data_IF_388757704387
#
_entry.id   IF_388757704387
#
_cell.length_a   1.000
_cell.length_b   1.000
_cell.length_c   1.000
_cell.angle_alpha   90.00
_cell.angle_beta   90.00
_cell.angle_gamma   90.00
#
_symmetry.space_group_name_H-M   'P 1'
#
loop_
_entity.id
_entity.type
_entity.pdbx_description
1 polymer ?
#
# COMPACT_ATOMS: atom_id res chain seq x y z
N UNK A 1 -61.98 -22.28 -13.56
CA UNK A 1 -61.10 -23.52 -13.62
C UNK A 1 -59.89 -23.16 -14.05
N UNK A 2 -59.13 -22.00 -14.95
CA UNK A 2 -58.03 -21.91 -16.03
C UNK A 2 -57.02 -21.57 -14.95
N UNK A 3 -57.16 -21.28 -13.66
CA UNK A 3 -56.38 -20.93 -12.55
C UNK A 3 -55.39 -22.44 -12.46
N UNK A 4 -55.76 -23.36 -12.02
CA UNK A 4 -55.37 -24.47 -11.61
C UNK A 4 -54.39 -24.94 -12.63
N UNK A 5 -54.48 -24.70 -14.07
CA UNK A 5 -54.10 -25.45 -15.09
C UNK A 5 -53.15 -24.35 -15.70
N UNK A 6 -52.91 -23.24 -15.34
CA UNK A 6 -51.88 -22.58 -15.11
C UNK A 6 -50.16 -22.89 -14.25
N UNK A 7 -51.36 -22.85 -13.12
CA UNK A 7 -50.27 -23.07 -11.97
C UNK A 7 -49.62 -24.63 -12.29
N UNK A 8 -50.16 -25.94 -12.46
CA UNK A 8 -49.68 -27.29 -13.00
C UNK A 8 -48.44 -26.77 -14.13
N UNK A 9 -48.74 -25.93 -15.37
CA UNK A 9 -47.97 -25.49 -16.18
C UNK A 9 -46.28 -24.86 -15.84
N UNK A 10 -46.70 -24.11 -14.84
CA UNK A 10 -45.64 -23.41 -13.93
C UNK A 10 -44.83 -24.21 -13.26
N UNK A 11 -45.50 -25.06 -12.75
CA UNK A 11 -44.23 -26.34 -11.67
C UNK A 11 -43.73 -27.61 -12.69
N UNK A 12 -44.51 -27.59 -13.81
CA UNK A 12 -43.76 -28.61 -14.86
C UNK A 12 -42.70 -27.83 -15.36
N UNK A 13 -42.97 -26.50 -15.85
CA UNK A 13 -41.45 -25.64 -16.47
C UNK A 13 -40.69 -25.55 -15.61
N UNK A 14 -40.62 -25.22 -14.21
CA UNK A 14 -39.71 -25.08 -13.48
C UNK A 14 -38.69 -26.71 -12.76
N UNK A 15 -39.86 -27.87 -12.89
CA UNK A 15 -39.38 -28.89 -12.78
C UNK A 15 -38.24 -29.77 -14.30
N UNK A 16 -38.89 -29.37 -15.34
CA UNK A 16 -38.13 -29.74 -16.50
C UNK A 16 -37.36 -28.57 -16.91
N UNK A 17 -36.99 -27.85 -16.23
CA UNK A 17 -35.53 -26.64 -16.27
C UNK A 17 -34.27 -26.95 -15.11
N UNK A 18 -34.99 -27.51 -13.96
CA UNK A 18 -34.29 -28.29 -12.90
C UNK A 18 -33.60 -29.28 -13.30
N UNK A 19 -34.45 -30.59 -14.58
CA UNK A 19 -33.56 -31.30 -14.72
C UNK A 19 -32.65 -31.47 -15.47
N UNK A 20 -32.96 -30.85 -16.66
CA UNK A 20 -32.06 -30.51 -17.76
C UNK A 20 -30.81 -29.45 -17.09
N UNK A 21 -30.97 -28.85 -15.99
CA UNK A 21 -29.43 -28.25 -15.46
C UNK A 21 -28.53 -29.67 -14.98
N UNK A 22 -29.07 -30.29 -14.65
CA UNK A 22 -28.68 -31.36 -13.67
C UNK A 22 -27.89 -32.10 -14.88
N UNK A 23 -27.49 -32.04 -15.80
CA UNK A 23 -27.24 -33.10 -16.91
C UNK A 23 -26.34 -32.28 -17.55
N UNK A 24 -26.02 -30.50 -17.74
CA UNK A 24 -25.21 -29.98 -17.80
C UNK A 24 -24.02 -29.91 -16.99
N UNK A 25 -24.17 -30.11 -15.65
CA UNK A 25 -23.14 -30.42 -14.60
C UNK A 25 -21.97 -30.63 -14.39
N UNK A 26 -21.83 -32.17 -15.15
CA UNK A 26 -20.71 -32.94 -15.69
C UNK A 26 -19.37 -32.23 -15.96
N UNK A 27 -19.67 -31.86 -17.52
CA UNK A 27 -18.20 -31.06 -17.29
C UNK A 27 -17.92 -29.75 -17.25
N UNK A 28 -19.20 -29.45 -16.32
CA UNK A 28 -18.78 -27.88 -15.62
C UNK A 28 -17.64 -27.67 -14.55
N UNK A 29 -17.73 -28.88 -13.90
CA UNK A 29 -16.93 -28.71 -12.65
C UNK A 29 -15.53 -29.10 -13.11
N UNK A 30 -14.68 -29.10 -13.83
CA UNK A 30 -13.60 -29.10 -13.93
C UNK A 30 -12.47 -27.87 -14.53
N UNK A 31 -14.16 -27.18 -15.15
CA UNK A 31 -13.57 -25.35 -15.51
C UNK A 31 -14.17 -24.69 -14.36
N UNK A 32 -14.83 -24.52 -13.69
CA UNK A 32 -15.41 -24.21 -12.29
C UNK A 32 -14.06 -24.07 -11.72
N UNK A 33 -13.07 -25.60 -10.96
CA UNK A 33 -12.32 -25.66 -9.93
C UNK A 33 -11.03 -24.88 -10.31
N UNK A 34 -10.73 -24.93 -11.85
CA UNK A 34 -9.56 -24.25 -12.19
C UNK A 34 -9.95 -22.62 -12.40
N UNK A 35 -11.05 -21.86 -12.85
CA UNK A 35 -11.37 -20.64 -12.46
C UNK A 35 -11.79 -20.39 -11.21
N UNK A 36 -12.42 -20.48 -9.99
CA UNK A 36 -12.45 -20.71 -9.09
C UNK A 36 -10.97 -20.82 -8.01
N UNK A 37 -9.85 -21.29 -8.23
CA UNK A 37 -8.82 -20.96 -7.73
C UNK A 37 -7.82 -19.95 -8.46
N UNK A 38 -7.80 -19.61 -9.53
CA UNK A 38 -7.38 -18.45 -10.03
C UNK A 38 -8.40 -17.04 -9.80
N UNK A 39 -9.55 -17.55 -9.49
CA UNK A 39 -10.26 -16.26 -9.17
C UNK A 39 -10.03 -15.96 -7.79
N UNK A 40 -10.10 -16.94 -6.92
CA UNK A 40 -9.56 -16.63 -5.32
C UNK A 40 -8.06 -16.26 -5.25
N UNK A 41 -7.40 -16.98 -5.90
CA UNK A 41 -6.05 -16.26 -5.85
C UNK A 41 -5.88 -14.61 -6.33
N UNK A 42 -6.75 -14.11 -7.21
CA UNK A 42 -6.58 -13.02 -7.35
C UNK A 42 -7.30 -12.08 -6.55
N UNK A 43 -8.59 -12.47 -5.79
CA UNK A 43 -9.28 -11.80 -4.54
C UNK A 43 -8.36 -11.84 -3.55
N UNK A 44 -7.50 -12.85 -2.98
CA UNK A 44 -6.89 -12.98 -1.82
C UNK A 44 -5.57 -12.17 -2.31
N UNK A 45 -5.26 -12.16 -3.19
CA UNK A 45 -4.51 -10.80 -3.85
C UNK A 45 -4.59 -9.42 -3.66
N UNK A 46 -5.79 -9.28 -4.05
CA UNK A 46 -6.70 -7.79 -4.18
C UNK A 46 -6.77 -7.25 -3.51
N UNK A 47 -7.43 -8.30 -1.62
CA UNK A 47 -7.48 -8.13 -0.98
C UNK A 47 -6.49 -7.88 -0.06
N UNK A 48 -5.36 -8.71 -0.19
CA UNK A 48 -4.06 -8.93 0.61
C UNK A 48 -3.39 -7.09 0.26
N UNK A 49 -3.36 -6.50 -0.74
CA UNK A 49 -3.36 -5.44 -1.47
C UNK A 49 -3.87 -4.10 -0.87
N UNK A 50 -5.24 -3.92 -0.98
CA UNK A 50 -6.04 -3.47 -0.27
C UNK A 50 -5.76 -3.09 1.55
N UNK A 51 -5.29 -4.20 2.20
CA UNK A 51 -5.29 -4.16 3.71
C UNK A 51 -4.02 -3.52 3.88
N UNK A 52 -2.69 -4.08 2.83
CA UNK A 52 -1.47 -3.27 2.90
C UNK A 52 -1.49 -1.70 2.46
N UNK A 53 -1.89 -1.49 1.93
CA UNK A 53 -2.40 -0.12 1.29
C UNK A 53 -2.97 0.89 2.48
N UNK A 54 -4.46 0.40 3.16
CA UNK A 54 -5.21 0.79 4.33
C UNK A 54 -4.42 1.80 5.39
N UNK A 55 -3.07 0.99 5.84
CA UNK A 55 -2.03 1.85 6.61
C UNK A 55 -1.73 3.49 6.22
N UNK A 56 -1.41 3.28 4.82
CA UNK A 56 -0.53 4.42 3.80
C UNK A 56 -1.95 5.20 3.58
N UNK A 57 -2.97 4.71 2.77
CA UNK A 57 -4.06 5.62 2.76
C UNK A 57 -4.66 6.64 3.89
N UNK A 58 -4.43 6.36 5.41
CA UNK A 58 -4.38 6.71 6.45
C UNK A 58 -4.14 8.11 6.69
N UNK A 59 -2.71 8.20 6.34
CA UNK A 59 -1.90 9.24 6.28
C UNK A 59 -2.74 11.02 5.41
N UNK A 60 -2.69 11.46 6.96
CA UNK A 60 -3.54 12.85 6.62
C UNK A 60 -2.37 13.77 7.22
N UNK A 61 -1.13 13.46 8.02
CA UNK A 61 -0.34 14.76 8.23
C UNK A 61 1.33 14.23 7.57
N UNK A 62 1.90 15.66 6.89
CA UNK A 62 3.23 15.67 6.17
C UNK A 62 4.26 15.42 7.06
N UNK A 63 4.40 15.44 8.55
CA UNK A 63 5.20 14.69 9.27
C UNK A 63 5.18 13.68 9.26
N UNK A 64 4.25 12.77 9.56
CA UNK A 64 3.78 11.53 9.77
C UNK A 64 3.92 10.51 8.15
N UNK A 65 3.66 11.74 7.28
CA UNK A 65 4.02 11.18 5.88
C UNK A 65 5.46 10.91 5.45
N UNK A 66 6.51 12.10 6.06
CA UNK A 66 7.77 12.28 5.69
C UNK A 66 8.32 11.10 6.62
N UNK A 67 8.07 10.76 7.73
CA UNK A 67 8.68 9.44 8.51
C UNK A 67 8.39 8.21 8.07
N UNK A 68 7.22 8.34 7.32
CA UNK A 68 7.06 6.60 7.08
C UNK A 68 7.67 6.84 5.55
N UNK A 69 7.99 7.54 4.68
CA UNK A 69 8.78 7.74 3.49
C UNK A 69 10.04 7.90 3.70
N UNK A 70 11.00 8.12 4.87
CA UNK A 70 12.33 8.13 5.03
C UNK A 70 12.29 6.74 6.26
N UNK A 71 11.56 6.38 6.83
CA UNK A 71 11.25 4.97 7.37
C UNK A 71 11.50 3.89 6.54
N UNK A 72 10.36 3.71 4.88
CA UNK A 72 10.63 2.72 4.27
C UNK A 72 12.20 2.59 3.03
N UNK A 73 12.35 3.51 3.23
CA UNK A 73 13.74 3.95 2.16
C UNK A 73 15.25 3.34 3.13
N UNK A 74 15.44 3.41 4.16
CA UNK A 74 15.92 3.11 4.96
C UNK A 74 15.92 1.89 5.89
N UNK A 75 15.00 1.21 5.73
CA UNK A 75 14.61 -0.27 6.09
C UNK A 75 14.59 -0.80 5.25
N UNK A 76 14.61 -0.84 3.56
CA UNK A 76 14.33 -1.67 2.45
C UNK A 76 15.46 -3.01 2.46
N UNK A 77 16.52 -2.94 3.11
CA UNK A 77 17.34 -3.90 3.21
C UNK A 77 17.45 -4.72 3.91
N UNK A 78 17.59 -3.60 5.40
CA UNK A 78 18.25 -4.03 6.78
C UNK A 78 17.39 -3.98 7.74
N UNK A 79 17.27 -4.41 8.68
CA UNK A 79 16.34 -4.06 9.30
C UNK A 79 17.06 -2.78 10.60
N UNK A 80 15.85 -2.34 11.23
CA UNK A 80 16.16 -0.39 11.04
C UNK A 80 16.91 -0.46 12.84
N UNK A 81 18.11 -0.57 12.54
CA UNK A 81 18.68 -0.15 13.42
C UNK A 81 18.28 1.18 14.54
N UNK A 82 18.33 0.74 15.96
CA UNK A 82 18.02 1.79 17.17
C UNK A 82 18.91 3.17 16.96
N UNK A 83 20.02 2.97 16.80
CA UNK A 83 20.89 4.46 16.11
C UNK A 83 20.10 4.96 14.97
N UNK A 84 19.66 4.45 13.80
CA UNK A 84 18.90 4.72 13.02
C UNK A 84 17.60 5.27 12.57
N UNK A 85 17.17 4.57 14.05
CA UNK A 85 16.18 5.37 14.60
C UNK A 85 15.88 6.45 15.67
N UNK A 86 17.00 6.58 16.39
CA UNK A 86 17.42 7.78 16.77
C UNK A 86 17.45 9.12 15.67
N UNK A 87 18.13 8.63 14.69
CA UNK A 87 18.54 9.91 13.80
C UNK A 87 17.03 10.81 12.95
N UNK A 88 16.60 9.15 12.65
CA UNK A 88 15.04 9.38 12.17
C UNK A 88 14.46 10.50 12.83
N UNK A 89 14.00 10.06 14.36
CA UNK A 89 13.30 11.21 15.43
C UNK A 89 14.01 12.46 15.80
N UNK A 90 15.45 12.52 15.41
CA UNK A 90 15.74 13.81 15.02
C UNK A 90 15.67 14.56 14.35
N UNK A 91 15.83 14.27 13.03
CA UNK A 91 15.52 14.67 11.92
C UNK A 91 13.63 15.09 11.73
N UNK A 92 13.11 13.94 12.45
CA UNK A 92 11.83 14.25 12.42
C UNK A 92 11.36 15.53 13.14
N UNK A 93 12.09 15.54 14.44
CA UNK A 93 11.60 16.48 15.71
C UNK A 93 11.97 18.29 14.62
N UNK A 94 13.00 18.02 14.27
CA UNK A 94 12.85 19.45 13.77
C UNK A 94 11.89 20.17 12.44
N UNK A 95 10.46 19.23 12.24
CA UNK A 95 9.96 19.56 11.64
C UNK A 95 8.35 19.49 12.19
N UNK A 96 8.35 18.88 13.24
CA UNK A 96 7.04 18.11 14.52
C UNK A 96 7.30 19.42 14.99
N UNK A 97 5.55 19.63 15.68
CA UNK A 97 5.34 20.57 16.75
C UNK A 97 5.90 20.92 17.97
N UNK A 98 6.09 19.27 18.42
CA UNK A 98 6.57 19.09 19.64
C UNK A 98 7.09 17.23 19.49
N UNK A 99 7.74 17.06 20.53
CA UNK A 99 8.04 15.46 20.69
C UNK A 99 7.03 15.06 20.58
N UNK A 100 6.13 14.92 21.30
CA UNK A 100 4.90 13.69 21.51
C UNK A 100 4.88 13.36 19.63
N UNK A 101 4.59 14.28 18.95
CA UNK A 101 4.04 14.41 17.31
C UNK A 101 4.95 13.71 17.14
N UNK A 102 6.63 14.23 17.16
CA UNK A 102 7.54 13.20 16.45
C UNK A 102 7.67 11.77 16.70
N UNK A 103 7.31 11.58 18.51
CA UNK A 103 7.34 10.10 18.81
C UNK A 103 6.03 9.19 17.89
N UNK A 104 4.74 10.11 17.93
CA UNK A 104 4.10 9.22 17.36
C UNK A 104 3.93 9.18 15.32
N UNK A 105 4.79 9.93 15.18
CA UNK A 105 4.97 10.12 13.64
C UNK A 105 5.98 8.75 13.47
N UNK A 106 6.89 8.49 14.17
CA UNK A 106 7.80 7.75 13.75
C UNK A 106 7.42 6.29 14.77
N UNK A 107 6.67 6.14 15.08
CA UNK A 107 5.99 4.53 15.94
C UNK A 107 5.15 4.34 14.87
N UNK A 108 4.25 5.35 14.55
CA UNK A 108 3.33 5.21 13.12
C UNK A 108 4.02 4.39 11.98
N UNK A 109 4.99 5.49 11.36
CA UNK A 109 5.88 5.29 10.72
C UNK A 109 6.36 3.74 10.23
N UNK A 110 7.03 3.22 11.12
CA UNK A 110 7.47 1.99 11.75
C UNK A 110 6.57 0.53 11.48
N UNK A 111 5.11 1.30 11.86
CA UNK A 111 3.97 0.11 12.27
C UNK A 111 3.70 0.36 10.28
N UNK A 112 3.59 1.21 9.71
CA UNK A 112 2.83 1.36 8.44
C UNK A 112 3.71 1.04 7.47
N UNK A 113 5.14 0.90 7.44
CA UNK A 113 6.36 0.25 6.49
C UNK A 113 6.45 -1.37 6.93
N UNK A 114 5.86 -1.69 8.26
CA UNK A 114 5.89 -3.26 8.29
C UNK A 114 4.93 -3.64 8.06
N UNK A 115 3.76 -2.98 7.21
CA UNK A 115 2.69 -3.61 6.96
C UNK A 115 2.85 -3.68 5.02
N UNK A 116 3.49 -3.46 4.98
CA UNK A 116 3.95 -3.21 3.03
C UNK A 116 5.59 -3.93 2.90
N UNK A 117 5.48 -4.45 1.83
CA UNK A 117 6.57 -5.54 1.23
C UNK A 117 7.54 -4.84 0.53
N UNK A 118 6.88 -3.74 -0.16
CA UNK A 118 7.87 -2.92 -1.06
C UNK A 118 7.70 -1.63 -0.81
N UNK A 119 8.56 -1.32 -0.93
CA UNK A 119 9.30 0.54 -0.59
C UNK A 119 8.31 1.33 -1.56
N UNK A 120 8.39 1.06 -3.06
CA UNK A 120 7.94 1.24 -4.36
C UNK A 120 6.19 1.61 -4.00
N UNK A 121 6.01 0.88 -3.24
CA UNK A 121 4.69 1.05 -2.80
C UNK A 121 4.19 2.18 -2.06
N UNK A 122 4.83 2.29 -1.16
CA UNK A 122 5.34 3.46 -0.05
C UNK A 122 5.35 4.95 -0.73
N UNK A 123 6.40 4.73 -1.49
CA UNK A 123 6.84 6.20 -2.15
C UNK A 123 5.67 6.69 -3.19
N UNK A 124 4.89 5.53 -3.99
CA UNK A 124 3.91 5.40 -4.49
C UNK A 124 2.78 6.51 -4.04
N UNK A 125 2.20 6.05 -2.75
CA UNK A 125 1.10 6.40 -2.17
C UNK A 125 1.50 7.77 -1.29
N UNK A 126 2.47 7.66 -1.03
CA UNK A 126 2.70 8.88 0.31
C UNK A 126 3.32 10.24 -0.52
N UNK A 127 4.50 10.03 -1.69
CA UNK A 127 5.12 11.20 -1.69
C UNK A 127 4.45 11.98 -2.60
N UNK A 128 2.80 11.41 -3.55
CA UNK A 128 2.38 12.69 -3.93
C UNK A 128 1.38 13.17 -3.26
N UNK A 129 1.32 12.94 -1.89
CA UNK A 129 0.19 13.60 -0.38
C UNK A 129 1.59 14.72 -0.22
N UNK A 130 2.86 14.53 0.09
CA UNK A 130 4.04 15.30 0.57
C UNK A 130 4.22 16.38 -0.60
N UNK A 131 3.97 16.28 -2.20
CA UNK A 131 4.09 16.81 -3.19
C UNK A 131 2.68 18.07 -3.30
N UNK A 132 1.98 17.71 -2.47
CA UNK A 132 0.56 18.45 -2.64
C UNK A 132 0.50 19.39 -1.52
N UNK A 133 1.43 19.39 -0.21
CA UNK A 133 1.44 19.69 0.93
C UNK A 133 2.74 20.73 0.91
N UNK A 134 3.58 20.10 0.31
CA UNK A 134 5.16 21.20 0.85
C UNK A 134 5.57 21.77 -0.71
N UNK A 135 5.94 23.03 -0.10
CA UNK A 135 6.47 23.58 -0.98
C UNK A 135 7.27 23.65 -1.63
N UNK A 136 8.13 23.89 -2.91
CA UNK A 136 9.48 23.31 -3.40
C UNK A 136 10.57 23.70 -2.27
N UNK A 137 11.03 24.70 -1.67
CA UNK A 137 11.69 24.86 -0.70
C UNK A 137 11.71 23.36 0.66
N UNK A 138 10.37 23.24 1.19
CA UNK A 138 10.37 21.90 2.14
C UNK A 138 10.97 20.68 1.47
N UNK A 139 10.30 19.95 0.11
CA UNK A 139 10.87 19.41 -0.58
C UNK A 139 12.12 18.94 -0.62
N UNK A 140 12.53 20.22 -0.94
CA UNK A 140 14.45 19.93 -0.68
C UNK A 140 14.76 20.02 0.70
N UNK A 141 14.31 20.18 1.57
CA UNK A 141 14.89 19.75 2.80
C UNK A 141 14.49 18.70 3.24
N UNK A 142 13.20 17.68 3.11
CA UNK A 142 12.73 16.93 3.06
C UNK A 142 13.76 15.49 2.05
N UNK A 143 14.45 15.69 1.09
CA UNK A 143 15.49 14.99 0.35
C UNK A 143 16.54 15.70 1.16
N UNK A 144 17.09 16.34 2.40
CA UNK A 144 17.88 16.77 2.86
C UNK A 144 18.12 15.96 4.19
N UNK A 145 16.82 15.81 4.87
CA UNK A 145 16.35 14.84 5.82
C UNK A 145 16.66 13.83 5.44
N UNK A 146 16.44 12.90 4.42
CA UNK A 146 16.45 11.75 3.81
C UNK A 146 17.52 11.22 3.79
N UNK A 147 18.69 12.48 3.15
CA UNK A 147 20.00 12.05 3.01
C UNK A 147 20.95 11.87 4.38
N UNK A 148 20.77 12.70 5.20
CA UNK A 148 21.13 12.89 6.84
C UNK A 148 20.72 11.67 7.39
N UNK A 149 19.56 11.14 7.36
CA UNK A 149 19.44 9.29 8.03
C UNK A 149 19.93 8.53 7.12
N UNK A 150 20.61 8.39 5.92
CA UNK A 150 20.97 7.88 5.01
C UNK A 150 22.46 7.44 5.47
N UNK A 151 23.46 8.72 5.79
CA UNK A 151 24.59 8.50 6.28
C UNK A 151 25.03 8.48 7.59
N UNK A 152 24.15 8.95 8.35
CA UNK A 152 24.15 8.78 10.25
C UNK A 152 24.48 7.29 10.11
N UNK A 153 24.77 7.28 11.14
CA UNK A 153 24.86 6.05 12.45
C UNK A 153 26.38 5.10 11.25
N UNK A 154 27.05 4.10 12.14
CA UNK A 154 28.47 3.43 11.92
C UNK A 154 28.54 2.93 10.17
N UNK A 155 27.58 2.64 10.17
CA UNK A 155 27.32 2.18 8.44
C UNK A 155 26.23 3.32 7.31
N UNK A 156 26.97 3.71 6.50
CA UNK A 156 26.38 4.98 5.47
C UNK A 156 25.67 3.96 5.03
N UNK A 157 23.83 4.00 4.76
CA UNK A 157 23.51 3.20 3.45
C UNK A 157 23.44 3.80 2.43
N UNK A 158 23.99 3.24 1.65
CA UNK A 158 23.53 3.52 0.02
C UNK A 158 22.02 3.06 -0.25
N UNK A 159 21.23 4.45 -0.37
CA UNK A 159 20.14 4.73 -1.18
C UNK A 159 20.32 4.11 -2.48
N UNK A 160 19.45 3.22 -3.18
CA UNK A 160 19.31 2.90 -4.34
C UNK A 160 19.00 3.87 -5.09
N UNK A 161 19.57 4.69 -6.10
CA UNK A 161 19.53 5.83 -7.36
C UNK A 161 18.03 5.83 -7.54
N UNK A 162 17.50 4.32 -8.41
CA UNK A 162 16.23 4.31 -8.49
C UNK A 162 15.13 4.44 -7.44
N UNK A 163 15.52 4.27 -6.56
CA UNK A 163 14.49 4.72 -5.43
C UNK A 163 15.01 6.48 -5.09
N UNK A 164 15.52 7.29 -5.00
CA UNK A 164 16.09 8.09 -5.39
C UNK A 164 15.09 9.00 -6.28
N UNK A 165 15.19 8.58 -7.71
CA UNK A 165 14.78 9.05 -8.92
C UNK A 165 13.31 9.14 -8.31
N UNK A 166 12.48 7.58 -8.13
CA UNK A 166 11.49 8.02 -7.89
C UNK A 166 10.68 8.45 -7.13
N UNK A 167 11.21 8.98 -6.26
CA UNK A 167 10.84 9.58 -4.94
C UNK A 167 10.91 11.07 -5.94
N UNK A 168 12.03 11.56 -6.36
CA UNK A 168 12.45 12.97 -6.66
C UNK A 168 10.96 12.78 -7.91
N UNK A 169 10.16 12.24 -8.61
CA UNK A 169 9.25 12.16 -9.65
C UNK A 169 8.44 12.21 -9.36
N UNK A 170 7.92 11.64 -8.24
CA UNK A 170 6.58 11.83 -7.91
C UNK A 170 6.46 13.01 -6.23
N UNK A 171 7.07 13.06 -5.72
CA UNK A 171 7.46 14.97 -5.36
C UNK A 171 7.95 15.86 -6.13
N UNK A 172 7.73 15.69 -7.75
CA UNK A 172 7.99 16.68 -8.69
C UNK A 172 8.55 17.46 -9.10
N UNK A 173 9.84 16.96 -8.73
CA UNK A 173 11.11 17.74 -9.22
C UNK A 173 11.16 17.12 -10.66
N UNK A 174 11.35 18.59 -11.49
CA UNK A 174 11.84 18.38 -13.37
C UNK A 174 13.08 17.57 -13.28
N UNK A 175 12.73 16.38 -14.21
CA UNK A 175 14.46 15.97 -14.24
C UNK A 175 14.72 16.71 -15.71
N UNK A 176 15.66 16.99 -15.55
CA UNK A 176 16.70 17.42 -16.72
C UNK A 176 17.26 16.09 -17.30
N UNK A 177 16.92 15.89 -18.53
CA UNK A 177 17.44 14.58 -19.39
C UNK A 177 18.64 14.97 -19.42
#
# INVERSE_FOLDING_TARGET
MPVLIALLGLLGAGAYWWYRMKDVGGAAHEIVDTVGRVQGNMRRKKLRRKAELSPLTAINDPVVAAATVITAIVSEHDPLLPQREAIIRDVISEIAENQKKTEEAVVYAKWAVSQVDDTTIVIDRVAPFLRQRLDAHERDQFLRMLSRVAQGGEQSLKISDQRILRLKQKLGFEMNQ
#
